data_IF_384558765845
#
_entry.id   IF_384558765845
#
_cell.length_a   1.000
_cell.length_b   1.000
_cell.length_c   1.000
_cell.angle_alpha   90.00
_cell.angle_beta   90.00
_cell.angle_gamma   90.00
#
_symmetry.space_group_name_H-M   'P 1'
#
loop_
_entity.id
_entity.type
_entity.pdbx_description
1 polymer ?
#
# COMPACT_ATOMS: atom_id res chain seq x y z
N UNK A 1 13.91 -12.10 -5.16
CA UNK A 1 14.79 -10.91 -5.83
C UNK A 1 13.79 -9.80 -5.91
N UNK A 2 14.65 -8.96 -4.91
CA UNK A 2 13.73 -7.21 -5.01
C UNK A 2 14.39 -6.53 -6.06
N UNK A 3 13.81 -6.39 -7.14
CA UNK A 3 14.03 -4.92 -8.16
C UNK A 3 14.97 -4.20 -7.47
N UNK A 4 15.85 -3.89 -7.89
CA UNK A 4 16.61 -2.87 -7.02
C UNK A 4 16.07 -1.56 -7.99
N UNK A 5 15.72 -0.34 -7.18
CA UNK A 5 15.04 0.53 -7.84
C UNK A 5 16.20 1.33 -8.57
N UNK A 6 15.87 1.37 -10.07
CA UNK A 6 17.03 2.03 -10.43
C UNK A 6 17.10 3.50 -9.98
N UNK A 7 17.82 3.99 -9.21
CA UNK A 7 18.04 5.29 -8.70
C UNK A 7 18.27 6.35 -10.55
N UNK A 8 16.95 6.82 -10.64
CA UNK A 8 17.23 7.98 -11.39
C UNK A 8 17.94 9.07 -10.73
N UNK A 9 19.39 9.58 -11.58
CA UNK A 9 19.49 10.87 -11.10
C UNK A 9 18.34 12.29 -11.85
N UNK A 10 18.33 12.51 -10.86
CA UNK A 10 17.25 14.23 -11.56
C UNK A 10 18.13 14.99 -12.28
N UNK A 11 17.61 15.75 -13.23
CA UNK A 11 18.83 16.49 -13.84
C UNK A 11 17.69 17.69 -14.51
N UNK A 12 18.33 19.05 -14.71
CA UNK A 12 17.15 19.98 -15.37
C UNK A 12 16.09 20.29 -13.85
N UNK A 13 15.29 20.76 -14.60
CA UNK A 13 13.78 21.29 -14.24
C UNK A 13 12.99 20.10 -13.07
N UNK A 14 13.42 18.94 -12.87
CA UNK A 14 13.28 18.29 -11.98
C UNK A 14 13.75 18.24 -10.67
N UNK A 15 15.25 18.38 -10.82
CA UNK A 15 15.81 18.34 -9.73
C UNK A 15 15.95 19.74 -9.32
N UNK A 16 15.20 21.03 -10.27
CA UNK A 16 15.02 22.36 -9.33
C UNK A 16 14.06 21.99 -8.43
N UNK A 17 12.50 22.05 -9.29
CA UNK A 17 11.43 21.40 -8.62
C UNK A 17 11.51 21.23 -7.17
N UNK A 18 12.11 19.93 -7.23
CA UNK A 18 12.39 18.79 -5.74
C UNK A 18 13.57 19.78 -4.71
N UNK A 19 14.45 20.44 -5.34
CA UNK A 19 15.10 21.00 -4.67
C UNK A 19 14.52 22.31 -3.79
N UNK A 20 13.57 22.96 -4.94
CA UNK A 20 12.51 23.91 -4.14
C UNK A 20 11.71 23.50 -3.38
N UNK A 21 11.25 22.19 -2.88
CA UNK A 21 10.20 21.37 -2.51
C UNK A 21 8.87 21.83 -3.45
N UNK A 22 8.55 21.83 -4.12
CA UNK A 22 7.04 22.15 -5.09
C UNK A 22 6.76 21.20 -5.28
N UNK A 23 5.09 21.03 -5.48
CA UNK A 23 4.72 19.96 -6.25
C UNK A 23 4.66 20.33 -7.66
N UNK A 24 4.33 19.11 -8.48
CA UNK A 24 4.06 19.67 -9.98
C UNK A 24 3.25 20.65 -9.82
N UNK A 25 1.68 20.73 -9.44
CA UNK A 25 0.69 21.60 -9.43
C UNK A 25 1.50 23.05 -9.34
N UNK A 26 1.91 23.57 -8.06
CA UNK A 26 2.32 24.80 -7.49
C UNK A 26 3.30 25.06 -9.03
N UNK A 27 4.13 24.27 -9.41
CA UNK A 27 5.37 24.78 -10.12
C UNK A 27 4.45 24.90 -11.35
N UNK A 28 3.83 24.30 -11.56
CA UNK A 28 3.55 25.05 -13.13
C UNK A 28 2.07 26.12 -13.14
N UNK A 29 1.63 26.30 -11.75
CA UNK A 29 0.92 27.58 -11.55
C UNK A 29 2.60 28.86 -11.32
N UNK A 30 3.28 28.65 -10.66
CA UNK A 30 4.46 29.63 -11.12
C UNK A 30 5.27 30.18 -12.18
N UNK A 31 4.98 28.84 -13.17
CA UNK A 31 5.35 29.26 -14.64
C UNK A 31 4.43 29.60 -15.65
N UNK A 32 3.10 29.49 -15.12
CA UNK A 32 1.65 29.92 -16.30
C UNK A 32 1.55 28.89 -17.20
N UNK A 33 1.24 27.79 -16.62
CA UNK A 33 1.74 26.48 -17.43
C UNK A 33 0.72 25.79 -16.95
N UNK A 34 0.37 24.34 -17.31
CA UNK A 34 -0.86 22.61 -16.84
C UNK A 34 0.18 22.46 -16.64
N UNK A 35 -0.25 21.93 -15.15
CA UNK A 35 0.54 20.70 -14.53
C UNK A 35 1.11 19.32 -15.24
N UNK A 36 -0.13 19.07 -16.42
CA UNK A 36 -0.23 18.07 -17.74
C UNK A 36 0.99 18.15 -18.09
N UNK A 37 1.57 19.67 -19.15
CA UNK A 37 2.48 20.06 -19.86
C UNK A 37 4.10 20.11 -18.85
N UNK A 38 3.76 20.26 -17.33
CA UNK A 38 5.27 20.10 -16.85
C UNK A 38 5.24 18.50 -16.08
N UNK A 39 4.56 17.32 -16.62
CA UNK A 39 4.93 16.02 -16.49
C UNK A 39 5.32 15.79 -17.48
N UNK A 40 4.75 16.07 -19.00
CA UNK A 40 5.36 15.87 -20.21
C UNK A 40 6.78 16.78 -20.03
N UNK A 41 7.06 17.14 -19.67
CA UNK A 41 8.21 17.81 -19.90
C UNK A 41 9.57 17.14 -18.81
N UNK A 42 9.16 17.12 -17.21
CA UNK A 42 10.02 15.81 -16.84
C UNK A 42 9.79 14.81 -17.06
N UNK A 43 9.29 14.09 -18.23
CA UNK A 43 9.48 13.18 -18.70
C UNK A 43 10.07 12.86 -20.22
N UNK A 44 11.02 14.33 -20.22
CA UNK A 44 11.42 14.47 -21.74
C UNK A 44 10.75 14.17 -22.88
N UNK A 45 9.14 14.45 -22.52
CA UNK A 45 8.27 14.32 -24.09
C UNK A 45 7.77 15.60 -24.58
N UNK A 46 8.21 16.69 -23.86
CA UNK A 46 7.65 17.97 -24.34
C UNK A 46 8.80 18.74 -23.95
N UNK A 47 9.16 20.19 -25.07
CA UNK A 47 10.05 21.05 -24.39
C UNK A 47 8.78 22.06 -23.87
N UNK A 48 9.53 23.27 -22.79
CA UNK A 48 9.21 24.05 -22.15
C UNK A 48 9.04 25.27 -23.17
N UNK A 49 7.78 26.25 -23.76
CA UNK A 49 7.66 26.62 -24.23
C UNK A 49 8.53 28.50 -23.50
N UNK A 50 9.01 29.49 -24.50
CA UNK A 50 10.17 29.79 -24.08
C UNK A 50 9.64 31.34 -22.81
N UNK A 51 8.08 31.65 -22.70
CA UNK A 51 7.29 32.44 -21.85
C UNK A 51 7.64 31.89 -20.36
N UNK A 52 7.52 30.20 -20.54
CA UNK A 52 7.87 29.57 -19.28
C UNK A 52 9.14 29.88 -18.84
N UNK A 53 10.31 29.36 -19.69
CA UNK A 53 11.17 29.05 -19.43
C UNK A 53 12.04 30.69 -19.18
N UNK A 54 11.30 31.57 -19.66
CA UNK A 54 11.89 32.98 -19.00
C UNK A 54 11.48 33.26 -17.29
N UNK A 55 10.20 32.54 -17.24
CA UNK A 55 10.17 32.47 -15.71
C UNK A 55 10.69 31.60 -15.37
N UNK A 56 11.48 30.61 -15.90
CA UNK A 56 11.45 29.33 -15.29
C UNK A 56 13.12 30.16 -14.34
N UNK A 57 14.34 30.64 -15.33
CA UNK A 57 15.23 31.35 -15.29
C UNK A 57 15.27 32.53 -14.08
N UNK A 58 13.87 33.49 -14.02
CA UNK A 58 13.84 34.41 -12.85
C UNK A 58 13.25 33.32 -11.49
N UNK A 59 13.22 32.44 -11.35
CA UNK A 59 12.74 31.80 -10.07
C UNK A 59 13.81 31.19 -9.80
N UNK A 60 14.37 30.61 -10.51
CA UNK A 60 15.91 29.80 -9.99
C UNK A 60 16.72 31.10 -9.63
N UNK A 61 16.90 32.17 -10.34
CA UNK A 61 18.00 33.34 -9.77
C UNK A 61 17.55 33.73 -8.37
N UNK A 62 16.19 33.90 -8.29
CA UNK A 62 15.49 34.02 -6.79
C UNK A 62 15.85 33.30 -5.98
N UNK A 63 15.57 32.12 -6.44
CA UNK A 63 15.81 30.98 -5.23
C UNK A 63 17.69 30.59 -4.64
N UNK A 64 18.24 30.91 -5.66
CA UNK A 64 19.42 31.05 -5.16
C UNK A 64 19.96 32.37 -4.24
N UNK A 65 19.18 33.20 -4.60
CA UNK A 65 19.97 34.57 -3.61
C UNK A 65 18.85 34.17 -2.67
N UNK A 66 18.02 33.69 -2.64
CA UNK A 66 17.62 33.12 -0.54
C UNK A 66 18.35 32.38 -0.13
N UNK A 67 18.65 31.53 -1.03
CA UNK A 67 19.42 30.43 -0.39
C UNK A 67 20.90 30.92 0.58
N UNK A 68 21.46 31.71 -0.49
CA UNK A 68 22.67 32.14 -0.06
C UNK A 68 22.57 33.57 1.11
N UNK A 69 21.36 34.03 0.91
CA UNK A 69 21.01 34.94 2.14
C UNK A 69 20.86 34.54 3.28
N UNK A 70 20.10 32.59 3.32
CA UNK A 70 19.88 32.07 4.28
C UNK A 70 21.31 31.64 4.56
N UNK A 71 21.80 31.29 4.16
CA UNK A 71 23.45 30.77 4.47
C UNK A 71 24.35 31.05 5.14
N UNK A 72 24.31 32.73 4.34
CA UNK A 72 25.03 33.96 5.18
C UNK A 72 24.44 34.22 6.52
N UNK A 73 23.03 34.38 6.77
CA UNK A 73 22.69 33.87 8.19
C UNK A 73 23.30 32.81 9.46
N UNK A 74 23.29 31.56 8.63
CA UNK A 74 23.52 30.07 8.99
C UNK A 74 25.14 30.40 9.46
N UNK A 75 25.80 30.76 8.97
CA UNK A 75 27.57 30.86 8.76
C UNK A 75 28.02 31.20 10.08
N UNK A 76 27.17 31.62 11.24
CA UNK A 76 28.10 32.28 12.82
C UNK A 76 26.76 30.89 13.59
N UNK A 77 26.15 29.95 13.18
CA UNK A 77 25.48 29.17 13.73
C UNK A 77 26.06 27.66 13.51
N UNK A 78 27.71 27.16 13.76
CA UNK A 78 28.21 26.45 14.07
C UNK A 78 26.72 25.21 14.63
N UNK A 79 26.46 24.47 13.82
CA UNK A 79 25.78 23.37 14.22
C UNK A 79 26.65 22.83 15.11
N UNK A 80 25.99 22.21 16.52
CA UNK A 80 26.37 21.27 17.12
C UNK A 80 26.26 19.91 16.55
N UNK A 81 26.92 18.65 16.17
CA UNK A 81 27.08 17.88 15.39
C UNK A 81 25.67 17.09 16.12
N UNK A 82 24.72 17.21 15.70
CA UNK A 82 23.77 16.42 16.61
C UNK A 82 23.24 15.10 16.02
N UNK A 83 24.03 13.94 17.37
CA UNK A 83 23.91 12.69 17.10
C UNK A 83 22.66 12.04 17.08
N UNK A 84 21.36 12.49 16.75
CA UNK A 84 20.08 12.34 17.15
C UNK A 84 19.32 11.67 15.84
N UNK A 85 20.29 11.34 14.37
CA UNK A 85 19.60 10.78 13.42
C UNK A 85 19.44 9.24 13.61
N UNK A 86 20.49 8.81 14.26
CA UNK A 86 20.14 7.56 14.03
C UNK A 86 18.88 6.46 15.00
N UNK A 87 18.56 7.33 16.03
CA UNK A 87 17.27 6.65 17.09
C UNK A 87 15.77 6.95 16.14
N UNK A 88 16.08 8.03 15.25
CA UNK A 88 14.73 8.01 14.56
C UNK A 88 14.72 7.16 13.32
N UNK A 89 15.50 6.70 12.77
CA UNK A 89 15.87 5.56 11.75
C UNK A 89 15.24 3.75 12.23
N UNK A 90 15.55 4.09 13.49
CA UNK A 90 15.06 2.32 14.05
C UNK A 90 13.95 2.43 14.03
N UNK A 91 13.53 4.14 14.62
CA UNK A 91 11.46 3.77 15.07
C UNK A 91 11.23 3.90 13.94
N UNK A 92 11.39 4.19 12.47
CA UNK A 92 10.96 4.26 11.08
C UNK A 92 10.67 2.72 10.53
N UNK A 93 12.05 1.87 10.63
CA UNK A 93 12.09 0.73 10.88
C UNK A 93 10.88 -0.26 10.98
N UNK A 94 10.84 -0.33 12.93
CA UNK A 94 9.91 -0.66 13.50
C UNK A 94 8.57 -0.23 13.17
N UNK A 95 7.83 0.94 13.03
CA UNK A 95 6.84 1.41 12.69
C UNK A 95 6.24 0.76 11.16
N UNK A 96 7.39 0.56 10.27
CA UNK A 96 7.05 -0.30 8.87
C UNK A 96 6.42 -1.34 8.97
N UNK A 97 7.40 -2.04 9.80
CA UNK A 97 7.13 -3.57 9.94
C UNK A 97 5.67 -3.87 10.79
N UNK A 98 5.24 -3.08 11.61
CA UNK A 98 4.13 -2.91 12.15
C UNK A 98 2.96 -2.64 11.14
N UNK A 99 2.89 -1.84 10.85
CA UNK A 99 2.21 -1.26 9.58
C UNK A 99 2.20 -2.68 8.84
N UNK A 100 3.37 -3.15 8.27
CA UNK A 100 3.48 -4.74 7.30
C UNK A 100 2.55 -5.76 7.97
N UNK A 101 2.20 -5.95 9.22
CA UNK A 101 1.33 -6.79 9.72
C UNK A 101 0.48 -6.61 10.45
N UNK A 102 -0.27 -5.27 9.99
CA UNK A 102 -1.81 -4.94 9.97
C UNK A 102 -1.93 -5.48 8.23
N UNK A 103 -1.42 -5.19 7.27
CA UNK A 103 -1.62 -5.13 5.85
C UNK A 103 -1.45 -6.97 5.80
N UNK A 104 -0.80 -7.51 6.19
CA UNK A 104 -0.87 -9.35 6.28
C UNK A 104 -1.90 -9.66 7.14
N UNK A 105 -2.36 -9.12 8.32
CA UNK A 105 -3.86 -9.83 8.70
C UNK A 105 -4.93 -9.30 8.28
N UNK A 106 -5.23 -8.02 7.32
CA UNK A 106 -6.45 -7.67 6.31
C UNK A 106 -6.44 -8.66 5.27
N UNK A 107 -5.28 -8.65 4.76
CA UNK A 107 -4.88 -10.31 3.89
C UNK A 107 -5.58 -11.21 3.86
N UNK A 108 -5.39 -11.80 4.88
CA UNK A 108 -5.46 -12.55 5.78
C UNK A 108 -7.08 -12.81 5.68
N UNK A 109 -8.14 -12.43 6.57
CA UNK A 109 -8.97 -11.53 6.79
C UNK A 109 -9.81 -11.90 5.38
N UNK A 110 -9.18 -11.33 4.29
CA UNK A 110 -9.97 -10.98 2.68
C UNK A 110 -9.46 -12.61 2.79
N UNK A 111 -9.11 -13.32 2.49
CA UNK A 111 -8.62 -14.59 2.00
C UNK A 111 -9.44 -15.22 2.72
N UNK A 112 -9.72 -15.21 4.17
CA UNK A 112 -10.85 -15.93 4.71
C UNK A 112 -11.70 -15.88 4.01
N UNK A 113 -12.74 -14.83 3.91
CA UNK A 113 -14.03 -14.26 4.09
C UNK A 113 -14.49 -14.87 2.50
N UNK A 114 -13.43 -14.89 1.43
CA UNK A 114 -13.28 -15.40 -0.05
C UNK A 114 -13.61 -17.25 0.24
N UNK A 115 -12.75 -17.51 1.16
CA UNK A 115 -13.09 -18.72 1.01
C UNK A 115 -14.40 -19.40 1.71
N UNK A 116 -14.79 -18.85 2.85
CA UNK A 116 -16.24 -19.23 3.40
C UNK A 116 -17.62 -18.89 2.14
N UNK A 117 -17.57 -17.34 1.17
CA UNK A 117 -17.80 -16.93 0.53
C UNK A 117 -18.09 -18.47 -0.83
N UNK A 118 -17.22 -19.13 -0.73
CA UNK A 118 -17.04 -19.44 -2.23
C UNK A 118 -17.47 -21.25 -1.59
N UNK A 119 -17.49 -21.62 -0.05
CA UNK A 119 -17.57 -22.40 0.12
C UNK A 119 -19.65 -22.75 0.72
N UNK A 120 -20.25 -21.53 0.64
CA UNK A 120 -21.75 -21.18 0.87
C UNK A 120 -21.96 -21.45 -0.43
N UNK A 121 -20.99 -20.57 -1.61
CA UNK A 121 -21.97 -21.04 -2.94
C UNK A 121 -21.70 -22.66 -3.08
N UNK A 122 -20.83 -23.08 -2.78
CA UNK A 122 -20.31 -24.62 -3.21
C UNK A 122 -21.44 -25.43 -2.38
N UNK A 123 -22.03 -25.04 -1.33
CA UNK A 123 -23.46 -26.04 -0.40
C UNK A 123 -24.46 -25.49 -1.03
N UNK A 124 -24.26 -24.38 -1.78
CA UNK A 124 -26.23 -24.34 -2.09
C UNK A 124 -26.35 -24.83 -3.53
N UNK A 125 -25.21 -24.55 -4.10
CA UNK A 125 -25.13 -25.42 -6.00
C UNK A 125 -25.33 -27.38 -5.26
N UNK A 126 -24.74 -27.64 -4.71
CA UNK A 126 -24.84 -28.88 -3.89
C UNK A 126 -26.45 -29.58 -3.50
N UNK A 127 -26.72 -28.42 -2.52
CA UNK A 127 -28.23 -28.62 -2.72
C UNK A 127 -29.11 -28.19 -3.84
N UNK A 128 -29.38 -27.31 -4.88
CA UNK A 128 -29.94 -27.17 -6.24
C UNK A 128 -29.68 -28.35 -7.04
N UNK A 129 -28.62 -28.70 -7.33
CA UNK A 129 -27.93 -30.00 -8.33
C UNK A 129 -29.45 -31.06 -7.68
N UNK A 130 -29.50 -31.87 -6.94
CA UNK A 130 -30.44 -32.70 -7.02
C UNK A 130 -32.27 -32.30 -6.96
N UNK A 131 -32.43 -31.37 -6.57
CA UNK A 131 -33.63 -30.89 -6.97
C UNK A 131 -33.97 -30.45 -8.28
N UNK A 132 -32.89 -29.91 -9.22
CA UNK A 132 -33.27 -30.01 -10.65
C UNK A 132 -33.27 -31.09 -11.24
N UNK A 133 -32.43 -32.30 -10.35
CA UNK A 133 -32.54 -33.90 -11.22
C UNK A 133 -34.26 -34.00 -11.07
N UNK A 134 -34.38 -34.27 -10.12
CA UNK A 134 -36.09 -34.03 -9.37
C UNK A 134 -37.06 -34.07 -10.37
N UNK A 135 -37.00 -32.61 -11.08
CA UNK A 135 -37.59 -31.92 -11.66
C UNK A 135 -37.59 -32.28 -13.40
N UNK A 136 -36.58 -32.85 -13.25
CA UNK A 136 -36.55 -33.65 -14.72
C UNK A 136 -35.86 -32.31 -15.87
N UNK A 137 -35.39 -31.14 -15.60
CA UNK A 137 -35.01 -30.09 -16.19
C UNK A 137 -33.04 -30.53 -16.92
N UNK A 138 -32.84 -31.12 -17.43
CA UNK A 138 -31.17 -30.77 -18.24
C UNK A 138 -30.52 -29.74 -17.95
N UNK A 139 -31.42 -28.55 -18.79
CA UNK A 139 -30.91 -27.21 -18.95
C UNK A 139 -30.36 -26.54 -17.40
N UNK A 140 -31.49 -27.02 -16.67
CA UNK A 140 -30.84 -26.47 -15.71
C UNK A 140 -29.69 -27.13 -14.73
N UNK A 141 -30.21 -28.46 -15.04
CA UNK A 141 -28.54 -29.61 -14.00
C UNK A 141 -27.62 -29.27 -14.71
N UNK A 142 -26.88 -28.94 -16.17
CA UNK A 142 -25.88 -28.65 -16.70
C UNK A 142 -25.49 -27.56 -16.15
N UNK A 143 -26.45 -26.55 -16.21
CA UNK A 143 -26.32 -25.02 -15.61
C UNK A 143 -25.21 -25.13 -14.28
N UNK A 144 -26.07 -25.54 -13.39
CA UNK A 144 -25.66 -26.16 -12.24
C UNK A 144 -24.17 -26.36 -11.81
N UNK A 145 -23.86 -27.48 -12.82
CA UNK A 145 -23.09 -28.36 -12.82
C UNK A 145 -21.75 -27.54 -13.29
N UNK A 146 -21.91 -27.24 -14.26
CA UNK A 146 -20.95 -26.32 -14.88
C UNK A 146 -20.84 -24.90 -14.11
N UNK A 147 -21.57 -24.51 -12.84
CA UNK A 147 -20.97 -23.05 -12.03
C UNK A 147 -20.52 -23.80 -10.68
N UNK A 148 -20.85 -24.98 -10.36
CA UNK A 148 -19.58 -25.83 -9.76
C UNK A 148 -18.26 -26.11 -9.72
N UNK A 149 -18.34 -26.73 -11.41
CA UNK A 149 -16.90 -26.72 -11.82
C UNK A 149 -16.20 -25.59 -12.00
N UNK A 150 -16.66 -24.15 -12.15
CA UNK A 150 -16.13 -23.19 -12.29
C UNK A 150 -15.87 -22.73 -10.92
N UNK A 151 -16.30 -22.72 -9.65
CA UNK A 151 -16.23 -22.49 -8.31
C UNK A 151 -14.80 -23.64 -7.82
N UNK A 152 -15.07 -24.80 -8.43
CA UNK A 152 -13.77 -25.76 -8.14
C UNK A 152 -12.58 -25.70 -8.66
N UNK A 153 -12.94 -24.40 -9.63
CA UNK A 153 -11.00 -24.13 -10.49
C UNK A 153 -10.77 -23.09 -9.76
N UNK A 154 -11.56 -22.04 -9.18
CA UNK A 154 -11.52 -21.14 -8.25
C UNK A 154 -10.68 -21.26 -7.16
N UNK A 155 -11.39 -22.48 -6.60
CA UNK A 155 -10.80 -22.81 -5.14
C UNK A 155 -9.83 -22.96 -4.60
N UNK A 156 -8.73 -23.20 -5.36
CA UNK A 156 -7.61 -24.00 -4.98
C UNK A 156 -6.55 -21.83 -4.46
N UNK A 157 -7.65 -20.76 -5.58
CA UNK A 157 -6.68 -19.30 -5.36
C UNK A 157 -6.93 -19.15 -3.78
N UNK A 158 -7.73 -19.88 -2.92
CA UNK A 158 -7.85 -19.35 -1.93
C UNK A 158 -8.01 -20.66 -0.26
N UNK A 159 -6.42 -21.26 -0.91
CA UNK A 159 -6.60 -22.52 -0.20
C UNK A 159 -5.97 -22.35 1.23
N UNK A 160 -5.93 -23.46 1.84
CA UNK A 160 -5.06 -22.98 3.43
C UNK A 160 -3.74 -23.00 3.34
N UNK A 161 -3.14 -23.10 1.66
CA UNK A 161 -1.74 -22.94 1.94
C UNK A 161 -1.58 -21.53 1.73
N UNK A 162 -2.66 -21.01 1.02
CA UNK A 162 -2.32 -19.47 0.61
C UNK A 162 -1.94 -18.79 2.20
N UNK A 163 -3.28 -19.07 2.90
CA UNK A 163 -3.31 -18.78 4.66
C UNK A 163 -2.21 -19.45 5.45
N UNK A 164 -1.80 -20.17 5.24
CA UNK A 164 -0.72 -20.80 6.23
C UNK A 164 0.73 -20.25 5.79
N UNK A 165 0.84 -19.70 4.23
CA UNK A 165 2.20 -18.64 4.08
C UNK A 165 1.59 -17.19 4.16
N UNK A 166 0.41 -16.59 4.70
CA UNK A 166 0.23 -15.35 5.34
C UNK A 166 0.64 -15.43 6.71
N UNK A 167 0.05 -16.10 7.69
CA UNK A 167 0.49 -16.70 8.74
C UNK A 167 1.58 -16.59 9.15
N UNK A 168 2.18 -17.29 8.50
CA UNK A 168 3.65 -17.93 8.77
C UNK A 168 4.60 -16.77 8.47
N UNK A 169 4.51 -15.81 7.64
CA UNK A 169 4.85 -14.70 7.29
C UNK A 169 4.59 -13.14 8.70
N UNK A 170 3.67 -12.88 9.01
CA UNK A 170 2.70 -12.52 10.67
C UNK A 170 3.83 -12.85 11.33
N UNK A 171 3.82 -14.46 11.92
CA UNK A 171 4.63 -14.95 12.71
C UNK A 171 6.12 -14.57 12.96
N UNK A 172 6.59 -14.36 11.42
CA UNK A 172 8.26 -14.06 11.69
C UNK A 172 8.64 -12.78 11.86
N UNK A 173 7.83 -11.86 11.05
CA UNK A 173 7.99 -10.51 11.57
C UNK A 173 7.61 -9.73 12.73
N UNK A 174 6.76 -10.68 13.64
CA UNK A 174 6.40 -10.68 15.10
C UNK A 174 7.64 -11.09 16.17
N UNK A 175 7.98 -12.03 15.92
CA UNK A 175 9.10 -12.54 16.29
C UNK A 175 10.74 -11.70 16.34
N UNK A 176 10.56 -11.19 15.07
CA UNK A 176 11.83 -10.06 14.88
C UNK A 176 11.47 -8.68 15.40
N UNK A 177 10.25 -8.16 15.62
CA UNK A 177 9.96 -7.26 16.53
C UNK A 177 10.17 -8.19 17.81
N UNK A 178 9.66 -8.80 18.36
CA UNK A 178 9.44 -9.25 20.28
C UNK A 178 11.50 -9.21 20.25
N UNK A 179 12.21 -9.95 19.17
CA UNK A 179 13.96 -9.69 19.77
C UNK A 179 14.62 -8.57 19.97
N UNK A 180 13.94 -7.34 19.60
CA UNK A 180 14.00 -6.17 19.22
C UNK A 180 13.83 -5.24 20.47
N UNK A 181 12.13 -5.74 21.15
CA UNK A 181 11.98 -4.75 22.00
C UNK A 181 12.69 -5.43 23.54
N UNK A 182 13.53 -4.27 24.18
CA UNK A 182 13.90 -5.13 25.44
C UNK A 182 12.88 -5.53 26.13
N UNK A 183 13.27 -6.32 27.32
CA UNK A 183 11.92 -6.91 27.94
C UNK A 183 10.67 -6.08 28.31
N UNK A 184 10.66 -4.77 28.99
CA UNK A 184 9.90 -3.69 29.25
C UNK A 184 9.19 -3.55 28.28
N UNK A 185 8.98 -3.66 26.75
CA UNK A 185 7.97 -3.38 25.84
C UNK A 185 7.04 -4.09 25.17
N UNK A 186 6.99 -5.47 26.12
CA UNK A 186 6.32 -6.21 25.64
C UNK A 186 4.36 -6.09 25.95
N UNK A 187 4.39 -5.24 26.82
CA UNK A 187 3.13 -4.61 27.15
C UNK A 187 2.22 -4.31 25.65
N UNK A 188 2.72 -4.05 24.72
CA UNK A 188 1.64 -3.37 23.69
C UNK A 188 1.21 -4.57 22.67
N UNK A 189 2.09 -5.76 22.93
CA UNK A 189 1.35 -6.69 21.87
C UNK A 189 0.51 -7.36 22.83
N UNK A 190 0.21 -7.96 24.21
CA UNK A 190 -0.69 -8.34 24.62
C UNK A 190 -2.27 -8.20 24.43
N UNK A 191 -2.43 -7.15 23.81
CA UNK A 191 -4.08 -6.41 23.41
C UNK A 191 -3.98 -6.97 22.08
N UNK A 192 -3.69 -7.81 21.39
CA UNK A 192 -3.84 -8.42 19.66
C UNK A 192 -4.58 -9.83 20.59
N UNK A 193 -6.37 -9.73 20.95
CA UNK A 193 -6.54 -10.65 20.87
C UNK A 193 -6.60 -11.70 19.44
N UNK A 194 -7.01 -13.12 20.16
CA UNK A 194 -6.87 -13.89 18.80
C UNK A 194 -8.24 -13.50 17.63
N UNK A 195 -7.52 -13.28 16.69
CA UNK A 195 -8.95 -12.61 15.79
C UNK A 195 -9.26 -14.56 15.02
N UNK A 196 -9.60 -14.72 15.94
CA UNK A 196 -10.34 -16.45 15.84
C UNK A 196 -12.03 -16.71 16.41
N UNK A 197 -12.14 -15.54 17.06
CA UNK A 197 -14.21 -15.66 17.51
C UNK A 197 -14.68 -14.73 17.30
N UNK A 198 -14.93 -14.38 16.49
CA UNK A 198 -16.17 -13.00 15.76
C UNK A 198 -17.09 -14.21 16.09
N UNK A 199 -18.26 -14.84 17.04
CA UNK A 199 -19.22 -15.31 16.36
C UNK A 199 -19.79 -15.15 15.65
N UNK A 200 -20.02 -15.36 14.10
CA UNK A 200 -20.51 -15.24 13.29
C UNK A 200 -22.09 -15.31 12.89
N UNK A 201 -22.80 -15.74 14.80
CA UNK A 201 -24.06 -15.74 14.63
C UNK A 201 -24.79 -14.08 14.78
N UNK A 202 -23.94 -13.54 15.19
CA UNK A 202 -24.28 -11.48 16.02
C UNK A 202 -24.35 -11.09 14.38
N UNK A 203 -23.73 -11.37 13.37
CA UNK A 203 -23.76 -11.14 11.78
C UNK A 203 -25.28 -11.10 11.08
N UNK A 204 -25.50 -12.66 11.16
CA UNK A 204 -26.43 -13.10 10.27
C UNK A 204 -27.81 -12.44 11.29
N UNK A 205 -28.08 -12.32 12.22
CA UNK A 205 -29.31 -12.33 12.91
C UNK A 205 -29.22 -10.55 12.39
N UNK A 206 -28.90 -9.86 11.42
CA UNK A 206 -29.03 -8.50 11.08
C UNK A 206 -29.44 -8.07 9.78
N UNK A 207 -29.40 -9.32 8.83
CA UNK A 207 -29.91 -9.60 7.61
C UNK A 207 -31.18 -10.47 7.14
N UNK A 208 -31.91 -10.99 8.12
CA UNK A 208 -33.36 -11.48 8.34
C UNK A 208 -34.33 -10.40 9.11
N UNK A 209 -33.81 -9.46 9.73
CA UNK A 209 -35.09 -8.67 10.18
C UNK A 209 -35.13 -7.17 9.00
#
# INVERSE_FOLDING_TARGET
>A
MKSSKKIKLLRGITAFRIVAGMTQQVFAQQLGVSKSLISMVENGKRKLPTPALLKLSRLEIKYHADINASRAASDQQSCPFDDRPLKNISDAAERSKIIRVQELKYELIKVRHRQQEMNTAARILNELIPAAIADNDRGAELALKMQAAILQVKQPLFNSIVQQKIEARIARIAIELSLKSEPGAVHLLKNVAPIGQVPIAAQLARSVA
#
